data_IF_156733692223
#
_entry.id   IF_156733692223
#
_cell.length_a   1.000
_cell.length_b   1.000
_cell.length_c   1.000
_cell.angle_alpha   90.00
_cell.angle_beta   90.00
_cell.angle_gamma   90.00
#
_symmetry.space_group_name_H-M   'P 1'
#
loop_
_entity.id
_entity.type
_entity.pdbx_description
1 polymer ?
#
# COMPACT_ATOMS: atom_id res chain seq x y z
N UNK A 1 2.11 15.17 -8.43
CA UNK A 1 2.46 13.66 -7.63
C UNK A 1 3.51 12.95 -7.99
N UNK A 2 4.32 12.90 -6.81
CA UNK A 2 5.38 11.88 -7.12
C UNK A 2 5.18 10.44 -7.10
N UNK A 3 5.68 9.20 -7.68
CA UNK A 3 5.32 8.01 -7.19
C UNK A 3 5.51 7.81 -6.14
N UNK A 4 6.45 8.06 -4.78
CA UNK A 4 6.74 8.09 -3.97
C UNK A 4 5.60 7.85 -2.76
N UNK A 5 4.89 9.49 -3.14
CA UNK A 5 4.25 10.31 -2.60
C UNK A 5 2.76 9.37 -2.76
N UNK A 6 2.51 9.17 -4.13
CA UNK A 6 1.33 8.22 -4.15
C UNK A 6 1.49 6.91 -3.38
N UNK A 7 2.45 6.07 -3.29
CA UNK A 7 2.54 5.27 -2.96
C UNK A 7 2.11 4.90 -1.21
N UNK A 8 3.05 6.20 -0.82
CA UNK A 8 2.55 6.60 0.68
C UNK A 8 0.73 6.50 1.05
N UNK A 9 0.35 7.66 0.09
CA UNK A 9 -1.11 7.80 0.34
C UNK A 9 -1.61 6.68 0.28
N UNK A 10 -1.57 5.21 -0.96
CA UNK A 10 -2.29 3.91 -0.61
C UNK A 10 -1.97 3.38 0.30
N UNK A 11 -0.52 3.44 0.86
CA UNK A 11 -0.26 2.16 2.04
C UNK A 11 -1.06 3.09 3.23
N UNK A 12 -1.42 3.91 3.20
CA UNK A 12 -2.53 4.83 4.52
C UNK A 12 -3.90 4.48 4.13
N UNK A 13 -4.36 4.37 2.85
CA UNK A 13 -5.72 4.23 2.68
C UNK A 13 -5.70 2.73 2.58
N UNK A 14 -4.64 1.67 2.41
CA UNK A 14 -4.83 0.50 3.08
C UNK A 14 -4.84 0.08 4.30
N UNK A 15 -4.31 0.75 5.22
CA UNK A 15 -4.70 0.55 6.45
C UNK A 15 -5.79 0.09 6.93
N UNK A 16 -7.12 1.15 6.71
CA UNK A 16 -8.12 1.46 6.65
C UNK A 16 -9.21 0.38 5.91
N UNK A 17 -8.91 0.36 4.54
CA UNK A 17 -9.64 -0.66 3.81
C UNK A 17 -9.01 -1.99 3.56
N UNK A 18 -8.10 -2.40 3.69
CA UNK A 18 -8.37 -3.45 3.52
C UNK A 18 -7.93 -4.31 2.33
N UNK A 19 -8.23 -3.87 0.93
CA UNK A 19 -7.98 -4.61 0.17
C UNK A 19 -6.66 -3.71 -0.87
N UNK A 20 -5.88 -3.91 -0.88
CA UNK A 20 -4.33 -3.43 -1.76
C UNK A 20 -4.31 -2.93 -2.78
N UNK A 21 -4.88 -3.98 -3.37
CA UNK A 21 -4.69 -3.75 -5.04
C UNK A 21 -5.45 -3.08 -5.47
N UNK A 22 -7.04 -3.09 -4.54
CA UNK A 22 -8.11 -2.08 -5.35
C UNK A 22 -7.92 -0.58 -4.89
N UNK A 23 -6.96 -0.36 -3.24
CA UNK A 23 -6.45 0.90 -3.17
C UNK A 23 -5.62 1.82 -4.13
N UNK A 24 -4.69 0.81 -4.32
CA UNK A 24 -3.42 1.05 -5.39
C UNK A 24 -4.09 1.75 -6.85
N UNK A 25 -4.91 0.80 -7.44
CA UNK A 25 -5.76 1.09 -8.35
C UNK A 25 -6.08 2.82 -8.72
N UNK A 26 -6.91 2.54 -7.32
CA UNK A 26 -8.17 4.17 -7.03
C UNK A 26 -7.04 5.03 -6.91
N UNK A 27 -5.71 5.20 -6.37
CA UNK A 27 -4.87 6.00 -5.93
C UNK A 27 -4.57 6.59 -7.53
N UNK A 28 -4.01 5.52 -8.11
CA UNK A 28 -3.51 5.51 -9.53
C UNK A 28 -4.32 6.30 -10.30
N UNK A 29 -5.91 6.13 -10.64
CA UNK A 29 -6.74 6.60 -11.22
C UNK A 29 -6.99 8.27 -10.87
N UNK A 30 -6.54 8.57 -9.68
CA UNK A 30 -7.28 9.57 -8.99
C UNK A 30 -5.95 10.60 -9.33
N UNK A 31 -4.63 10.10 -9.52
CA UNK A 31 -3.40 11.00 -9.92
C UNK A 31 -4.04 11.70 -11.12
N UNK A 32 -3.75 12.90 -11.24
CA UNK A 32 -4.23 13.84 -11.84
C UNK A 32 -2.74 15.24 -11.88
N UNK A 33 -2.17 15.37 -12.66
CA UNK A 33 -2.37 14.25 -14.13
C UNK A 33 -1.68 13.14 -13.61
N UNK A 34 -1.82 11.97 -14.76
CA UNK A 34 -1.67 10.58 -14.39
C UNK A 34 -0.62 10.11 -14.58
N UNK A 35 -0.05 9.69 -13.68
CA UNK A 35 1.28 8.75 -13.69
C UNK A 35 1.94 8.54 -15.32
N UNK A 36 2.87 9.01 -15.61
CA UNK A 36 3.38 7.67 -16.72
C UNK A 36 3.84 6.24 -16.39
N UNK A 37 3.40 5.72 -16.72
CA UNK A 37 3.40 4.03 -17.15
C UNK A 37 4.88 3.28 -15.74
N UNK A 38 5.47 4.19 -16.58
CA UNK A 38 7.18 4.02 -15.67
C UNK A 38 7.19 4.26 -14.16
N UNK A 39 6.30 5.51 -13.72
CA UNK A 39 6.18 5.63 -12.50
C UNK A 39 4.73 5.23 -11.74
N UNK A 40 4.13 5.07 -12.64
CA UNK A 40 2.93 4.00 -11.97
C UNK A 40 3.87 2.93 -11.86
N UNK A 41 4.43 2.45 -12.47
CA UNK A 41 5.05 0.58 -11.93
C UNK A 41 5.73 1.08 -10.56
N UNK A 42 6.52 1.97 -10.89
CA UNK A 42 7.79 2.38 -9.64
C UNK A 42 6.89 2.40 -8.43
N UNK A 43 5.41 2.91 -8.45
CA UNK A 43 4.68 3.01 -7.28
C UNK A 43 4.30 1.75 -6.84
N UNK A 44 3.56 1.19 -7.82
CA UNK A 44 3.64 0.19 -6.91
C UNK A 44 4.34 -0.99 -6.67
N UNK A 45 5.62 -0.50 -7.17
CA UNK A 45 6.81 -1.43 -6.37
C UNK A 45 6.94 -1.35 -5.39
N UNK A 46 7.00 0.59 -4.75
CA UNK A 46 7.41 0.15 -3.49
C UNK A 46 5.42 0.42 -2.82
N UNK A 47 4.67 0.25 -3.38
CA UNK A 47 3.45 -0.15 -2.17
C UNK A 47 3.87 -1.66 -1.94
N UNK A 48 4.02 -2.29 -2.80
CA UNK A 48 3.89 -3.91 -2.87
C UNK A 48 5.28 -4.27 -1.92
N UNK A 49 5.85 -3.52 -2.06
CA UNK A 49 7.66 -3.94 -1.33
C UNK A 49 6.93 -3.51 -0.02
N UNK A 50 6.94 -2.25 0.14
CA UNK A 50 6.72 -2.09 1.49
C UNK A 50 5.09 -2.97 2.45
N UNK A 51 4.41 -3.14 1.86
CA UNK A 51 3.37 -4.14 2.25
C UNK A 51 3.27 -5.34 2.85
N UNK A 52 4.54 -6.22 2.10
CA UNK A 52 4.99 -7.23 2.09
C UNK A 52 5.74 -7.32 3.53
N UNK A 53 6.57 -5.88 3.77
CA UNK A 53 7.82 -5.67 4.75
C UNK A 53 6.74 -5.67 5.73
N UNK A 54 6.01 -4.95 5.78
CA UNK A 54 4.71 -4.81 7.07
C UNK A 54 3.89 -6.07 7.54
N UNK A 55 3.83 -7.31 6.58
CA UNK A 55 3.17 -8.52 7.34
C UNK A 55 4.35 -9.29 7.33
N UNK A 56 5.33 -9.18 7.12
CA UNK A 56 6.52 -10.31 7.70
C UNK A 56 6.56 -9.40 9.76
N UNK A 57 6.60 -7.91 9.24
CA UNK A 57 7.11 -7.39 10.24
C UNK A 57 6.19 -8.07 11.83
N UNK A 58 4.77 -8.00 11.13
CA UNK A 58 3.80 -8.39 12.03
C UNK A 58 3.69 -9.82 12.31
N UNK A 59 4.03 -10.01 11.16
CA UNK A 59 4.21 -11.90 11.56
C UNK A 59 5.52 -12.44 12.31
N UNK A 60 6.53 -11.21 12.14
CA UNK A 60 7.60 -11.81 13.40
C UNK A 60 7.92 -11.51 14.57
N UNK A 61 6.46 -10.25 14.89
CA UNK A 61 6.35 -9.97 16.17
C UNK A 61 4.86 -10.22 17.08
N UNK A 62 4.40 -11.32 15.75
CA UNK A 62 3.00 -11.66 16.95
C UNK A 62 1.96 -11.08 16.64
N UNK A 63 1.75 -10.08 16.20
CA UNK A 63 1.08 -8.81 16.47
C UNK A 63 -0.07 -9.27 15.27
N UNK A 64 0.06 -9.95 13.77
CA UNK A 64 -0.52 -10.49 13.06
C UNK A 64 -2.29 -10.69 13.11
N UNK A 65 -1.82 -11.99 13.99
CA UNK A 65 -3.40 -12.46 14.47
C UNK A 65 -3.28 -12.31 16.26
N UNK A 66 -2.57 -11.44 16.76
CA UNK A 66 -2.79 -11.23 18.34
C UNK A 66 -3.91 -9.55 17.95
N UNK A 67 -3.93 -9.11 16.86
CA UNK A 67 -4.88 -8.02 17.12
C UNK A 67 -5.72 -8.23 16.64
N UNK A 68 -6.24 -9.83 15.90
CA UNK A 68 -7.96 -9.86 15.94
C UNK A 68 -8.08 -10.96 16.97
N UNK A 69 -7.05 -11.55 17.12
CA UNK A 69 -7.51 -12.49 18.06
C UNK A 69 -8.31 -12.22 19.09
N UNK A 70 -8.09 -11.52 19.81
CA UNK A 70 -8.49 -10.94 21.49
C UNK A 70 -9.15 -10.11 21.13
N UNK A 71 -9.17 -9.14 20.21
CA UNK A 71 -10.37 -8.19 20.10
C UNK A 71 -11.78 -8.41 20.82
#
# INVERSE_FOLDING_TARGET
MTARYLAVRALLHQEQAGYANLVLDAELRRCAPPLPAREAAFAARIFYTVLERQHLLDWMLGRYQIGRAHV
#
